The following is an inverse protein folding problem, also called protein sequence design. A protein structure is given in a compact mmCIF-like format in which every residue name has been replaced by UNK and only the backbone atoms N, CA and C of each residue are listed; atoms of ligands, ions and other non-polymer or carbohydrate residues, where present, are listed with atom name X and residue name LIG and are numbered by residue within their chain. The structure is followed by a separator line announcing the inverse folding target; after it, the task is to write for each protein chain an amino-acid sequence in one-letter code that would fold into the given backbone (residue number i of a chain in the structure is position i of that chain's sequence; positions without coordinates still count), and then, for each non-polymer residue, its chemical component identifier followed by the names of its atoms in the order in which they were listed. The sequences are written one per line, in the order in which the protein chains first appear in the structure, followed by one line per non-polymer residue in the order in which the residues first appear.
data_IF_655619804961
#
_entry.id   IF_655619804961
#
_cell.length_a   1.000
_cell.length_b   1.000
_cell.length_c   1.000
_cell.angle_alpha   90.00
_cell.angle_beta   90.00
_cell.angle_gamma   90.00
#
_symmetry.space_group_name_H-M   'P 1'
#
loop_
_entity.id
_entity.type
_entity.pdbx_description
1 polymer ?
#
# COMPACT_ATOMS: atom_id res chain seq x y z
N UNK A 1 39.10 -25.65 24.98
CA UNK A 1 38.22 -26.23 24.18
C UNK A 1 37.39 -25.10 23.61
N UNK A 2 37.55 -24.85 22.53
CA UNK A 2 36.11 -23.47 22.05
C UNK A 2 35.43 -24.67 21.45
N UNK A 3 34.16 -24.39 21.62
CA UNK A 3 32.80 -25.40 21.33
C UNK A 3 32.34 -24.29 20.58
N UNK A 4 32.79 -24.21 19.60
CA UNK A 4 31.98 -23.40 18.41
C UNK A 4 30.73 -24.20 17.88
N UNK A 5 30.12 -24.40 18.42
CA UNK A 5 28.49 -24.54 17.89
C UNK A 5 27.95 -23.48 17.10
N UNK A 6 28.60 -22.84 15.97
CA UNK A 6 28.28 -21.97 15.41
C UNK A 6 26.62 -21.88 14.72
N UNK A 7 26.01 -21.02 16.01
CA UNK A 7 24.58 -21.13 16.35
C UNK A 7 24.08 -20.56 14.75
N UNK A 8 23.25 -21.46 13.71
CA UNK A 8 23.19 -20.75 12.45
C UNK A 8 22.13 -20.17 12.69
N UNK A 9 21.90 -18.92 11.91
CA UNK A 9 21.09 -18.10 11.69
C UNK A 9 19.54 -18.80 11.14
N UNK A 10 18.15 -18.50 11.14
CA UNK A 10 17.23 -18.22 11.62
C UNK A 10 16.97 -19.26 10.00
N UNK A 11 17.41 -17.79 9.37
CA UNK A 11 17.93 -18.09 7.63
C UNK A 11 18.53 -19.76 7.34
N UNK A 12 19.17 -19.70 7.85
CA UNK A 12 20.76 -21.14 7.52
C UNK A 12 19.24 -22.31 7.60
N UNK A 13 19.00 -22.35 9.08
CA UNK A 13 18.20 -23.54 9.62
C UNK A 13 16.73 -23.81 8.54
N UNK A 14 16.15 -22.71 8.32
CA UNK A 14 15.20 -22.94 7.16
C UNK A 14 15.49 -23.37 6.14
N UNK A 15 16.94 -23.04 5.52
CA UNK A 15 18.03 -23.28 4.07
C UNK A 15 17.88 -24.74 3.83
N UNK A 16 18.70 -24.87 5.20
CA UNK A 16 18.99 -26.82 5.32
C UNK A 16 18.05 -27.67 5.78
N UNK A 17 17.05 -26.91 5.97
CA UNK A 17 15.64 -28.15 6.42
C UNK A 17 15.01 -28.32 5.48
N UNK A 18 14.43 -27.13 4.44
CA UNK A 18 14.07 -27.19 3.18
C UNK A 18 14.19 -28.12 2.34
N UNK A 19 15.84 -28.00 1.86
CA UNK A 19 16.70 -28.81 1.13
C UNK A 19 16.80 -30.41 1.19
N UNK A 20 16.50 -30.60 2.86
CA UNK A 20 16.47 -32.10 3.44
C UNK A 20 15.17 -32.41 3.51
N UNK A 21 14.13 -31.70 3.51
CA UNK A 21 12.50 -32.61 3.72
C UNK A 21 12.42 -32.60 5.22
N UNK A 22 13.31 -32.30 6.59
CA UNK A 22 13.12 -32.62 7.45
C UNK A 22 12.56 -31.18 8.10
N UNK A 23 11.37 -31.81 9.09
CA UNK A 23 11.05 -30.63 9.56
C UNK A 23 11.23 -30.52 11.18
N UNK A 24 12.32 -30.18 11.42
CA UNK A 24 12.74 -29.84 13.07
C UNK A 24 11.69 -28.78 13.96
N UNK A 25 12.10 -28.99 15.38
CA UNK A 25 11.14 -28.90 16.43
C UNK A 25 11.57 -27.10 16.33
N UNK A 26 12.79 -26.71 15.67
CA UNK A 26 13.22 -25.54 15.72
C UNK A 26 13.03 -24.75 14.49
N UNK A 27 12.76 -25.62 13.44
CA UNK A 27 12.45 -24.87 11.77
C UNK A 27 10.33 -24.45 12.56
N UNK A 28 9.95 -25.47 13.36
CA UNK A 28 8.51 -25.01 13.56
C UNK A 28 8.22 -23.76 14.93
N UNK A 29 9.29 -23.63 15.44
CA UNK A 29 9.21 -22.14 16.42
C UNK A 29 9.85 -21.01 15.33
N UNK A 30 10.87 -21.19 14.50
CA UNK A 30 11.04 -20.45 13.80
C UNK A 30 10.11 -19.76 13.05
N UNK A 31 8.90 -20.73 12.53
CA UNK A 31 7.97 -19.75 11.71
C UNK A 31 6.63 -19.53 12.74
N UNK A 32 6.33 -20.26 13.60
CA UNK A 32 5.52 -19.78 14.67
C UNK A 32 6.05 -18.48 15.02
N UNK A 33 7.03 -18.26 15.52
CA UNK A 33 7.75 -16.65 16.06
C UNK A 33 7.54 -15.99 14.55
N UNK A 34 7.82 -16.16 13.78
CA UNK A 34 8.11 -15.32 12.19
C UNK A 34 5.95 -14.80 11.75
N UNK A 35 5.57 -15.76 12.22
CA UNK A 35 3.54 -15.62 11.86
C UNK A 35 3.43 -14.71 13.11
N UNK A 36 3.26 -14.51 14.37
CA UNK A 36 3.36 -14.16 15.32
C UNK A 36 3.44 -12.67 15.43
N UNK A 37 5.24 -12.20 14.74
CA UNK A 37 5.38 -11.22 14.81
C UNK A 37 5.35 -10.15 13.35
N UNK A 38 4.44 -11.25 12.05
CA UNK A 38 3.47 -10.56 10.89
C UNK A 38 2.42 -10.03 11.26
N UNK A 39 1.67 -11.16 12.10
CA UNK A 39 0.24 -10.93 12.96
C UNK A 39 0.18 -9.64 13.64
N UNK A 40 1.77 -9.52 14.67
CA UNK A 40 1.39 -8.23 15.41
C UNK A 40 1.98 -7.00 14.41
N UNK A 41 2.82 -6.58 13.06
CA UNK A 41 2.98 -6.06 12.69
C UNK A 41 1.46 -6.01 11.94
N UNK A 42 0.87 -6.34 11.47
CA UNK A 42 -0.89 -6.24 11.00
C UNK A 42 -1.52 -5.49 12.23
N UNK A 43 -1.61 -5.83 13.19
CA UNK A 43 -2.14 -5.09 14.31
C UNK A 43 -1.85 -3.94 14.52
N UNK A 44 -0.54 -3.80 15.06
CA UNK A 44 -0.09 -2.18 14.61
C UNK A 44 -0.16 -1.41 13.75
N UNK A 45 -0.65 -1.83 12.46
CA UNK A 45 -0.66 -0.87 11.13
C UNK A 45 -2.45 -0.69 11.25
N UNK A 46 -3.29 -1.45 11.68
CA UNK A 46 -4.40 -1.44 11.61
C UNK A 46 -4.69 0.02 13.23
N UNK A 47 -4.08 -0.53 13.91
CA UNK A 47 -4.14 0.41 15.21
C UNK A 47 -3.91 1.76 15.04
N UNK A 48 -2.43 1.84 13.93
CA UNK A 48 -1.68 3.35 13.61
C UNK A 48 -2.62 4.25 12.65
N UNK A 49 -3.72 3.22 11.51
CA UNK A 49 -4.42 3.70 10.71
C UNK A 49 -5.84 4.03 11.37
N UNK A 50 -5.88 3.79 12.36
CA UNK A 50 -7.77 3.93 13.21
C UNK A 50 -7.14 5.44 13.97
N UNK A 51 -5.98 5.40 14.50
CA UNK A 51 -5.31 6.43 14.78
C UNK A 51 -5.53 7.88 14.46
N UNK A 52 -4.68 7.46 12.99
CA UNK A 52 -4.33 8.55 12.01
C UNK A 52 -5.98 9.00 11.54
N UNK A 53 -7.19 8.57 11.42
CA UNK A 53 -8.11 8.49 10.89
C UNK A 53 -8.70 9.44 12.13
N UNK A 54 -8.44 8.99 13.43
CA UNK A 54 -9.38 10.51 14.42
C UNK A 54 -8.55 11.27 14.90
N UNK A 55 -7.13 11.30 14.81
CA UNK A 55 -6.42 12.45 14.62
C UNK A 55 -6.37 13.69 13.63
N UNK A 56 -6.98 12.81 12.07
CA UNK A 56 -6.78 13.79 11.51
C UNK A 56 -8.61 14.56 11.27
N UNK A 57 -9.56 13.93 12.07
CA UNK A 57 -10.79 14.04 12.11
C UNK A 57 -11.24 15.28 13.48
N UNK A 58 -9.79 15.05 14.59
CA UNK A 58 -10.05 16.17 15.15
C UNK A 58 -8.88 17.57 15.05
N UNK A 59 -8.54 17.38 13.37
CA UNK A 59 -7.98 18.22 12.95
C UNK A 59 -6.11 18.48 13.20
N UNK A 60 -5.55 17.42 14.05
CA UNK A 60 -4.77 17.31 14.14
C UNK A 60 -3.66 16.45 12.91
N UNK A 61 -3.52 17.64 11.50
CA UNK A 61 -3.30 16.68 10.30
C UNK A 61 -1.67 16.22 10.72
N UNK A 62 -0.77 17.05 11.26
CA UNK A 62 0.46 16.17 11.72
C UNK A 62 0.48 15.18 12.33
N UNK A 63 -0.04 15.14 13.36
CA UNK A 63 -0.28 13.81 14.21
C UNK A 63 -0.40 12.57 13.69
N UNK A 64 -1.74 13.27 13.02
CA UNK A 64 -2.35 12.38 11.70
C UNK A 64 -1.64 11.45 10.07
N UNK A 65 -0.76 12.37 10.29
CA UNK A 65 0.37 11.83 8.94
C UNK A 65 1.29 11.02 9.41
N UNK A 66 1.97 11.21 10.64
CA UNK A 66 2.91 10.20 11.13
C UNK A 66 2.66 8.77 11.61
N UNK A 67 1.14 9.21 12.01
CA UNK A 67 0.08 7.57 11.85
C UNK A 67 0.41 6.97 10.92
N UNK A 68 0.11 7.91 9.49
CA UNK A 68 -0.15 7.26 8.06
C UNK A 68 1.09 6.91 7.19
N UNK A 69 2.08 7.35 7.71
CA UNK A 69 3.67 7.12 7.45
C UNK A 69 3.94 6.24 8.19
N UNK A 70 3.61 5.45 9.64
CA UNK A 70 3.95 4.16 10.15
C UNK A 70 3.62 3.50 9.12
N UNK A 71 2.38 3.62 9.07
CA UNK A 71 1.60 2.32 8.46
C UNK A 71 2.77 2.16 7.10
N UNK A 72 3.32 3.39 6.33
CA UNK A 72 3.65 2.67 4.85
C UNK A 72 4.85 2.54 5.67
N UNK A 73 5.69 3.23 6.42
CA UNK A 73 7.04 2.79 6.68
C UNK A 73 7.14 0.74 7.31
N UNK A 74 5.80 0.01 7.36
CA UNK A 74 6.10 -1.12 8.49
C UNK A 74 5.85 -1.96 7.01
N UNK A 75 6.04 -1.60 5.67
CA UNK A 75 5.86 -2.92 4.68
C UNK A 75 4.44 -3.31 4.27
N UNK A 76 3.31 -2.14 4.54
CA UNK A 76 1.65 -2.96 4.30
C UNK A 76 1.51 -3.60 3.18
N UNK A 77 0.62 -4.71 3.20
CA UNK A 77 -0.39 -4.99 2.34
C UNK A 77 -0.92 -3.81 1.15
N UNK A 78 -1.06 -4.54 -0.33
CA UNK A 78 -1.49 -3.08 -1.07
C UNK A 78 -2.57 -2.21 -1.18
N UNK A 79 -3.91 -2.98 -0.55
CA UNK A 79 -4.87 -2.28 -0.19
C UNK A 79 -4.67 -1.09 1.32
N UNK A 80 -3.55 -1.90 2.21
CA UNK A 80 -3.62 -0.90 3.28
C UNK A 80 -2.25 0.55 2.93
N UNK A 81 -1.23 -0.02 1.89
CA UNK A 81 -0.57 1.43 1.15
C UNK A 81 -1.47 2.33 0.45
N UNK A 82 -2.49 1.92 -0.16
CA UNK A 82 -3.11 2.86 -1.22
C UNK A 82 -3.86 3.92 0.12
N UNK A 83 -4.74 3.18 1.01
CA UNK A 83 -5.83 3.28 1.61
C UNK A 83 -4.94 4.72 2.59
N UNK A 84 -3.57 3.94 2.99
CA UNK A 84 -2.99 5.14 3.67
C UNK A 84 -2.17 6.23 3.19
N UNK A 85 -1.48 6.01 2.05
CA UNK A 85 -1.08 6.78 1.15
C UNK A 85 -2.19 8.08 0.39
N UNK A 86 -3.46 7.42 0.26
CA UNK A 86 -4.63 8.61 0.02
C UNK A 86 -4.99 9.44 1.56
N UNK A 87 -4.63 8.96 2.50
CA UNK A 87 -5.10 9.75 3.83
C UNK A 87 -4.09 10.87 3.85
N UNK A 88 -2.78 10.40 3.81
CA UNK A 88 -1.35 10.98 3.53
C UNK A 88 -1.91 12.40 2.62
N UNK A 89 -2.24 12.53 1.66
CA UNK A 89 -2.25 13.42 0.20
C UNK A 89 -3.51 14.42 0.77
N UNK A 90 -4.30 13.38 1.90
CA UNK A 90 -5.57 14.01 2.47
C UNK A 90 -4.76 15.33 3.50
N UNK A 91 -4.00 15.04 4.34
CA UNK A 91 -3.10 15.56 5.33
C UNK A 91 -2.32 16.85 4.62
N UNK A 92 -1.34 16.26 3.63
CA UNK A 92 -0.64 17.09 3.37
C UNK A 92 -1.64 18.28 2.51
N UNK A 93 -2.70 17.94 1.54
CA UNK A 93 -3.80 18.88 1.35
C UNK A 93 -4.24 20.30 2.16
N UNK A 94 -4.66 19.29 3.66
CA UNK A 94 -4.98 20.54 4.56
C UNK A 94 -3.91 21.17 5.09
N UNK A 95 -2.54 20.51 5.45
CA UNK A 95 -1.64 21.74 5.89
C UNK A 95 -1.18 22.27 4.57
N UNK A 96 -1.43 23.08 3.31
CA UNK A 96 -1.08 23.07 2.38
C UNK A 96 0.49 22.98 1.54
N UNK A 97 0.62 21.96 1.71
CA UNK A 97 1.91 21.61 1.05
C UNK A 97 1.39 20.81 -0.25
N UNK A 98 1.05 21.09 -1.29
CA UNK A 98 0.47 20.82 -2.33
C UNK A 98 1.55 19.89 -3.36
N UNK A 99 2.80 20.27 -3.55
CA UNK A 99 3.65 19.01 -3.78
C UNK A 99 3.98 17.42 -3.40
N UNK A 100 3.82 17.10 -1.87
CA UNK A 100 3.58 16.48 -1.10
C UNK A 100 2.56 15.67 -1.02
N UNK A 101 1.36 16.71 -1.11
CA UNK A 101 -0.21 16.04 -1.05
C UNK A 101 0.24 14.99 -2.58
N UNK A 102 0.29 15.75 -3.99
CA UNK A 102 0.73 15.30 -4.93
C UNK A 102 1.40 13.89 -5.34
N UNK A 103 2.46 14.12 -4.55
CA UNK A 103 3.07 13.21 -4.83
C UNK A 103 2.45 12.07 -4.21
N UNK A 104 2.20 12.08 -2.88
CA UNK A 104 1.17 11.27 -1.60
C UNK A 104 0.08 10.53 -2.75
N UNK A 105 -1.00 11.37 -3.29
CA UNK A 105 -1.80 10.96 -3.91
C UNK A 105 -1.67 10.02 -5.26
N UNK A 106 -0.96 10.51 -6.28
CA UNK A 106 -0.31 9.38 -7.28
C UNK A 106 0.48 7.97 -6.65
N UNK A 107 0.97 8.23 -5.13
CA UNK A 107 1.60 7.03 -4.42
C UNK A 107 -0.08 5.97 -4.44
N UNK A 108 -0.74 6.67 -3.74
CA UNK A 108 -2.09 6.19 -3.80
C UNK A 108 -2.44 5.38 -5.02
N UNK A 109 -2.47 5.93 -5.95
CA UNK A 109 -2.95 5.49 -7.03
C UNK A 109 -2.21 4.20 -7.90
N UNK A 110 -1.18 4.16 -7.78
CA UNK A 110 0.10 3.26 -7.76
C UNK A 110 -0.20 1.92 -6.90
N UNK A 111 -0.52 2.38 -5.95
CA UNK A 111 -0.72 1.19 -5.10
C UNK A 111 -2.46 0.76 -5.00
N UNK A 112 -2.93 1.08 -6.58
CA UNK A 112 -4.61 0.58 -6.63
C UNK A 112 -5.58 1.54 -5.66
N UNK A 113 -5.42 2.68 -5.71
CA UNK A 113 -6.67 3.65 -5.11
C UNK A 113 -7.31 4.06 -6.51
N UNK A 114 -8.68 3.43 -6.31
CA UNK A 114 -9.20 3.71 -7.55
C UNK A 114 -10.81 4.32 -7.73
N UNK A 115 -10.88 5.22 -6.33
CA UNK A 115 -12.33 5.68 -6.21
C UNK A 115 -11.74 6.95 -6.55
N UNK A 116 -11.31 7.08 -8.02
CA UNK A 116 -11.64 8.50 -8.78
C UNK A 116 -12.40 9.80 -8.63
N UNK A 117 -13.56 9.45 -8.42
CA UNK A 117 -15.06 10.05 -8.03
C UNK A 117 -14.54 10.75 -6.74
N UNK A 118 -14.36 9.91 -5.64
CA UNK A 118 -13.88 10.77 -4.73
C UNK A 118 -13.03 11.65 -4.99
N UNK A 119 -11.49 11.34 -5.17
CA UNK A 119 -10.30 12.17 -5.63
C UNK A 119 -10.66 13.65 -5.96
N UNK A 120 -11.40 13.60 -7.01
CA UNK A 120 -12.26 14.78 -7.46
C UNK A 120 -13.30 15.88 -6.99
N UNK A 121 -13.75 15.06 -5.97
CA UNK A 121 -14.92 15.67 -4.70
C UNK A 121 -14.74 15.47 -3.40
N UNK A 122 -13.67 15.18 -3.10
CA UNK A 122 -13.23 14.96 -1.46
C UNK A 122 -12.74 16.17 -1.09
N UNK A 123 -13.27 17.45 -0.09
CA UNK A 123 -13.33 18.41 0.18
C UNK A 123 -11.69 18.16 0.71
N UNK A 124 -11.30 17.43 1.46
CA UNK A 124 -9.83 17.27 2.32
C UNK A 124 -8.68 17.54 1.27
N UNK A 125 -9.19 17.27 -0.38
CA UNK A 125 -8.24 17.34 -1.52
C UNK A 125 -8.23 18.98 -2.09
N UNK A 126 -9.00 18.84 -1.67
CA UNK A 126 -9.64 20.48 -2.13
C UNK A 126 -8.24 21.91 -3.07
N UNK A 127 -7.39 21.68 -1.66
CA UNK A 127 -6.28 22.70 -1.77
C UNK A 127 -5.33 21.85 -3.13
N UNK A 128 -5.04 20.50 -2.75
CA UNK A 128 -4.30 20.17 -4.47
C UNK A 128 -5.39 20.40 -5.83
N UNK A 129 -6.62 19.81 -5.60
CA UNK A 129 -7.40 20.23 -7.06
C UNK A 129 -7.29 21.71 -7.16
N UNK A 130 -7.21 23.00 -6.49
CA UNK A 130 -6.64 24.12 -6.74
C UNK A 130 -5.76 24.27 -8.04
N UNK A 131 -4.83 23.10 -7.62
CA UNK A 131 -3.17 23.08 -8.12
C UNK A 131 -3.26 22.77 -9.54
N UNK A 132 -2.59 23.59 -10.58
CA UNK A 132 -2.53 23.14 -12.05
C UNK A 132 -2.24 21.34 -12.52
N UNK A 133 -1.56 21.19 -11.65
CA UNK A 133 -0.19 19.55 -11.90
C UNK A 133 -1.54 18.50 -11.26
N UNK A 134 -2.23 19.14 -10.43
CA UNK A 134 -3.54 17.90 -9.71
C UNK A 134 -4.27 17.73 -11.88
N UNK A 135 -4.93 18.44 -12.16
CA UNK A 135 -5.62 18.13 -13.74
C UNK A 135 -4.21 17.06 -14.53
N UNK A 136 -2.94 17.50 -14.44
CA UNK A 136 -1.94 16.88 -15.05
C UNK A 136 -1.97 15.31 -14.26
N UNK A 137 -1.80 15.27 -13.27
CA UNK A 137 -1.85 14.07 -12.56
C UNK A 137 -2.89 13.42 -12.61
N UNK A 138 -4.10 13.83 -12.48
CA UNK A 138 -5.21 12.71 -12.87
C UNK A 138 -5.28 12.41 -14.49
N UNK A 139 -5.23 13.28 -15.39
CA UNK A 139 -5.11 13.16 -16.73
C UNK A 139 -4.26 11.65 -17.33
N UNK A 140 -3.11 11.38 -16.60
CA UNK A 140 -2.45 10.11 -16.55
C UNK A 140 -2.89 9.12 -16.54
N UNK A 141 -3.89 9.45 -15.54
CA UNK A 141 -4.74 7.95 -15.25
C UNK A 141 -6.18 7.92 -15.98
N UNK A 142 -6.85 9.02 -16.08
CA UNK A 142 -8.04 8.64 -16.98
C UNK A 142 -7.70 7.99 -18.14
N UNK A 143 -6.58 8.74 -18.67
CA UNK A 143 -6.10 8.09 -20.13
C UNK A 143 -5.90 6.71 -20.18
N UNK A 144 -5.09 6.24 -19.61
CA UNK A 144 -4.56 4.61 -18.77
C UNK A 144 -5.99 4.35 -18.99
N UNK A 145 -7.02 4.13 -18.16
CA UNK A 145 -8.45 4.02 -17.59
C UNK A 145 -9.39 3.71 -19.36
N UNK A 146 -9.39 4.78 -20.15
CA UNK A 146 -10.18 4.85 -21.25
C UNK A 146 -9.29 4.35 -22.25
N UNK A 147 -8.08 4.02 -22.47
CA UNK A 147 -7.86 2.98 -23.44
C UNK A 147 -7.01 1.52 -23.11
N UNK A 148 -7.49 1.35 -21.82
CA UNK A 148 -7.84 -0.30 -21.57
C UNK A 148 -9.46 -0.61 -21.60
N UNK A 149 -10.06 0.06 -21.65
CA UNK A 149 -11.33 0.31 -22.10
C UNK A 149 -11.82 -0.49 -23.77
N UNK A 150 -11.00 0.40 -24.31
CA UNK A 150 -11.28 0.49 -25.17
C UNK A 150 -10.64 -0.21 -25.87
N UNK A 151 -9.63 -0.62 -25.58
CA UNK A 151 -8.86 -2.13 -25.68
C UNK A 151 -9.73 -3.47 -25.51
N UNK A 152 -10.14 -3.40 -24.47
CA UNK A 152 -11.00 -4.50 -24.21
C UNK A 152 -12.35 -4.76 -24.57
N UNK A 153 -13.20 -3.54 -24.98
CA UNK A 153 -14.29 -3.52 -26.24
C UNK A 153 -13.77 -3.96 -27.44
N UNK A 154 -12.08 -3.42 -27.79
CA UNK A 154 -12.10 -4.25 -29.29
C UNK A 154 -11.90 -5.99 -29.30
N UNK A 155 -11.12 -6.20 -27.92
CA UNK A 155 -11.14 -7.57 -27.79
C UNK A 155 -12.04 -8.11 -27.44
N UNK A 156 -13.12 -7.74 -26.86
CA UNK A 156 -14.83 -8.49 -26.99
C UNK A 156 -15.16 -8.39 -28.08
N UNK A 157 -15.10 -7.87 -29.32
CA UNK A 157 -16.01 -7.50 -30.75
C UNK A 157 -15.45 -8.42 -31.62
N UNK A 158 -13.59 -8.19 -31.42
CA UNK A 158 -13.40 -9.65 -32.42
C UNK A 158 -12.73 -10.47 -31.82
N UNK A 159 -13.04 -10.90 -30.66
CA UNK A 159 -12.73 -12.32 -30.04
C UNK A 159 -14.04 -12.67 -30.32
N UNK A 160 -14.74 -12.34 -30.46
CA UNK A 160 -15.98 -13.80 -30.80
C UNK A 160 -15.74 -13.96 -32.32
N UNK A 161 -15.32 -13.57 -33.11
CA UNK A 161 -14.99 -14.07 -34.46
C UNK A 161 -13.87 -15.00 -34.83
N UNK A 162 -13.36 -15.24 -33.50
CA UNK A 162 -12.45 -16.48 -33.95
C UNK A 162 -12.62 -18.03 -33.24
N UNK A 163 -13.77 -17.66 -32.64
CA UNK A 163 -14.20 -19.33 -31.75
C UNK A 163 -15.43 -19.82 -32.69
N UNK A 164 -15.09 -20.09 -33.93
CA UNK A 164 -16.06 -20.85 -34.63
C UNK A 164 -15.44 -21.46 -35.81
N UNK A 165 -13.86 -22.13 -35.67
CA UNK A 165 -13.46 -23.60 -36.35
C UNK A 165 -13.15 -24.90 -35.83
#
# INVERSE_FOLDING_TARGET
KWDGAAEFSDKEVIRAERNTGNVSTKLREIQMQNYQKKMEQKIQREDDLRMGLKLYKDGKYEEALEKFESVLGSKPEIDEASVASYNVACCYSKLDRIQAGLSALEEAMKAGYEDFKRIRTDPDLANLRNSEEFATLLNKYDESFINENAINAIKSIFGFVLAKE
#
